data_IF_803965922349
#
_entry.id   IF_803965922349
#
_cell.length_a   1.000
_cell.length_b   1.000
_cell.length_c   1.000
_cell.angle_alpha   90.00
_cell.angle_beta   90.00
_cell.angle_gamma   90.00
#
_symmetry.space_group_name_H-M   'P 1'
#
loop_
_entity.id
_entity.type
_entity.pdbx_description
1 polymer ?
#
# COMPACT_ATOMS: atom_id res chain seq x y z
N UNK A 1 -0.26 -17.08 -0.80
CA UNK A 1 -0.94 -15.83 -1.10
C UNK A 1 -0.89 -15.29 0.49
N UNK A 2 -0.49 -15.99 1.54
CA UNK A 2 -0.41 -14.70 2.84
C UNK A 2 0.55 -14.22 2.66
N UNK A 3 1.78 -14.46 1.63
CA UNK A 3 2.30 -13.07 1.71
C UNK A 3 1.77 -11.84 0.56
N UNK A 4 0.88 -11.94 -0.25
CA UNK A 4 0.60 -11.32 -1.46
C UNK A 4 -0.73 -10.11 -0.35
N UNK A 5 -1.40 -11.35 0.08
CA UNK A 5 -2.62 -10.66 0.99
C UNK A 5 -2.13 -9.49 2.40
N UNK A 6 -0.97 -9.97 2.80
CA UNK A 6 -0.54 -9.24 3.84
C UNK A 6 0.10 -8.05 2.79
N UNK A 7 0.88 -7.88 1.98
CA UNK A 7 1.84 -7.15 1.20
C UNK A 7 0.65 -5.70 0.53
N UNK A 8 -0.55 -6.63 0.35
CA UNK A 8 -2.00 -6.14 -0.34
C UNK A 8 -2.30 -5.29 1.00
N UNK A 9 -3.11 -5.85 2.16
CA UNK A 9 -3.56 -5.33 2.77
C UNK A 9 -2.67 -3.64 3.75
N UNK A 10 -1.16 -4.30 3.65
CA UNK A 10 -0.47 -3.32 4.45
C UNK A 10 -0.12 -1.90 3.11
N UNK A 11 -0.32 -1.93 2.04
CA UNK A 11 -0.25 -1.31 1.16
C UNK A 11 -1.27 -0.09 1.22
N UNK A 12 -2.31 -0.97 0.74
CA UNK A 12 -4.09 0.18 1.34
C UNK A 12 -4.02 0.89 2.53
N UNK A 13 -4.08 0.18 3.46
CA UNK A 13 -3.86 0.71 4.95
C UNK A 13 -3.06 1.88 4.65
N UNK A 14 -1.60 2.22 4.42
CA UNK A 14 -1.33 3.10 4.20
C UNK A 14 -1.54 4.15 2.89
N UNK A 15 -1.93 3.63 1.71
CA UNK A 15 -2.42 4.57 0.57
C UNK A 15 -3.76 4.71 1.31
N UNK A 16 -4.93 4.35 1.89
CA UNK A 16 -5.94 5.25 2.50
C UNK A 16 -5.56 5.69 3.85
N UNK A 17 -4.35 5.95 4.14
CA UNK A 17 -4.09 6.76 5.42
C UNK A 17 -5.29 6.00 6.44
N UNK A 18 -5.21 4.98 6.62
CA UNK A 18 -5.84 4.17 7.47
C UNK A 18 -5.53 5.11 9.07
N UNK A 19 -3.79 4.55 9.29
CA UNK A 19 -3.52 5.45 10.57
C UNK A 19 -4.10 7.10 11.00
N UNK A 20 -3.57 7.67 9.98
CA UNK A 20 -4.02 9.30 10.40
C UNK A 20 -5.26 9.18 10.72
N UNK A 21 -6.46 8.85 10.20
CA UNK A 21 -8.05 8.76 10.52
C UNK A 21 -8.28 8.30 11.43
N UNK A 22 -7.23 6.80 12.02
CA UNK A 22 -7.26 6.44 13.44
C UNK A 22 -6.55 7.29 14.97
N UNK A 23 -5.97 8.37 14.39
CA UNK A 23 -5.42 9.27 15.34
C UNK A 23 -6.76 10.83 15.21
N UNK A 24 -6.93 10.59 14.28
CA UNK A 24 -8.45 11.31 13.89
C UNK A 24 -9.52 10.93 14.83
N UNK A 25 -9.58 9.97 14.65
CA UNK A 25 -10.51 8.91 15.19
C UNK A 25 -10.77 9.50 16.90
N UNK A 26 -9.51 8.98 17.74
CA UNK A 26 -9.18 9.22 19.03
C UNK A 26 -9.45 10.32 19.42
N UNK A 27 -9.40 11.37 18.31
CA UNK A 27 -9.40 12.76 19.39
C UNK A 27 -10.74 12.68 19.01
N UNK A 28 -11.84 11.98 18.85
CA UNK A 28 -13.22 12.31 18.31
C UNK A 28 -13.27 13.52 17.14
N UNK A 29 -12.36 14.05 16.12
CA UNK A 29 -12.11 14.51 15.06
C UNK A 29 -12.47 14.25 13.35
N UNK A 30 -13.80 14.47 12.99
CA UNK A 30 -14.26 14.43 11.90
C UNK A 30 -13.53 15.25 10.90
N UNK A 31 -12.47 15.00 10.02
CA UNK A 31 -11.82 15.68 8.56
C UNK A 31 -11.37 15.31 7.76
N UNK A 32 -11.73 14.95 6.29
CA UNK A 32 -11.51 14.60 5.35
C UNK A 32 -10.11 15.11 5.09
N UNK A 33 -9.07 13.60 4.80
CA UNK A 33 -7.49 13.98 4.32
C UNK A 33 -7.46 13.81 3.19
N UNK A 34 -6.92 14.59 2.45
CA UNK A 34 -6.04 14.89 1.12
C UNK A 34 -5.80 13.29 0.04
N UNK A 35 -6.51 12.55 -0.54
CA UNK A 35 -6.12 11.56 -1.00
C UNK A 35 -4.91 11.40 -1.68
N UNK A 36 -3.94 10.26 -1.89
CA UNK A 36 -3.74 9.79 -2.85
C UNK A 36 -3.62 9.78 -4.46
N UNK A 37 -3.21 9.67 -5.16
CA UNK A 37 -3.23 9.15 -6.46
C UNK A 37 -2.54 8.08 -6.36
N UNK A 38 -3.18 7.16 -7.35
CA UNK A 38 -1.88 5.68 -7.38
C UNK A 38 -0.72 6.16 -8.22
N UNK A 39 -0.83 6.84 -9.44
CA UNK A 39 0.39 7.37 -9.97
C UNK A 39 1.45 7.87 -9.01
N UNK A 40 1.06 8.30 -8.14
CA UNK A 40 1.92 9.12 -7.45
C UNK A 40 2.40 8.28 -6.13
N UNK A 41 1.82 7.19 -5.90
CA UNK A 41 2.39 5.98 -4.28
C UNK A 41 2.89 4.71 -5.35
N UNK A 42 4.57 5.12 -5.21
CA UNK A 42 4.93 4.35 -5.84
C UNK A 42 5.73 3.41 -5.11
N UNK A 43 5.39 1.81 -5.54
CA UNK A 43 6.03 1.00 -4.06
C UNK A 43 7.26 0.40 -4.87
N UNK A 44 7.73 0.34 -3.81
CA UNK A 44 9.49 -0.08 -3.87
C UNK A 44 9.68 -1.92 -2.98
N UNK A 45 9.56 -2.82 -3.93
CA UNK A 45 9.73 -3.99 -3.78
C UNK A 45 11.63 -4.43 -3.80
N UNK A 46 12.08 -4.56 -2.19
CA UNK A 46 12.91 -5.41 -1.81
C UNK A 46 13.35 -6.35 -2.17
N UNK A 47 13.90 -7.62 -3.26
CA UNK A 47 14.29 -8.86 -3.17
C UNK A 47 13.11 -9.26 -4.20
N UNK A 48 13.49 -9.40 -5.49
CA UNK A 48 12.95 -9.83 -6.59
C UNK A 48 12.69 -11.49 -6.91
N UNK A 49 13.04 -12.06 -5.90
CA UNK A 49 12.79 -13.48 -5.45
C UNK A 49 11.65 -14.04 -5.67
N UNK A 50 11.20 -15.26 -5.66
CA UNK A 50 9.59 -15.87 -6.12
C UNK A 50 8.64 -15.40 -5.14
N UNK A 51 8.89 -14.50 -3.86
CA UNK A 51 7.98 -14.26 -3.16
C UNK A 51 7.89 -12.77 -3.53
N UNK A 52 8.95 -11.94 -3.65
CA UNK A 52 8.83 -10.59 -4.02
C UNK A 52 8.23 -10.47 -5.68
N UNK A 53 7.98 -11.37 -6.46
CA UNK A 53 7.79 -11.31 -8.01
C UNK A 53 6.53 -11.68 -7.96
N UNK A 54 5.57 -12.75 -6.93
CA UNK A 54 4.47 -12.57 -6.51
C UNK A 54 3.69 -11.73 -6.00
N UNK A 55 4.31 -10.68 -4.93
CA UNK A 55 4.03 -9.79 -4.37
C UNK A 55 3.41 -8.64 -5.70
N UNK A 56 4.42 -8.05 -6.43
CA UNK A 56 4.47 -7.35 -7.58
C UNK A 56 3.24 -7.72 -8.36
N UNK A 57 3.08 -9.12 -8.46
CA UNK A 57 1.82 -9.53 -9.51
C UNK A 57 0.71 -9.26 -8.96
N UNK A 58 0.39 -9.17 -7.41
CA UNK A 58 -0.38 -8.71 -6.64
C UNK A 58 -0.85 -7.12 -7.06
N UNK A 59 0.30 -6.43 -6.43
CA UNK A 59 0.03 -5.40 -6.69
C UNK A 59 0.17 -4.37 -8.02
N UNK A 60 -0.02 -4.77 -8.92
CA UNK A 60 -0.13 -4.30 -9.84
C UNK A 60 -1.28 -4.39 -10.30
N UNK A 61 -1.93 -5.77 -10.12
CA UNK A 61 -3.10 -5.39 -10.61
C UNK A 61 -4.21 -4.67 -9.91
N UNK A 62 -3.48 -3.81 -9.10
CA UNK A 62 -4.21 -2.63 -8.02
C UNK A 62 -3.68 -1.42 -8.79
N UNK A 63 -3.19 -1.51 -10.08
CA UNK A 63 -2.54 0.22 -10.74
C UNK A 63 -1.69 0.59 -10.10
N UNK A 64 -0.58 0.28 -9.00
CA UNK A 64 -0.18 0.92 -8.28
C UNK A 64 1.56 1.03 -9.49
N UNK A 65 2.48 2.10 -9.25
CA UNK A 65 3.67 2.07 -9.94
C UNK A 65 4.18 1.20 -9.12
N UNK A 66 5.39 0.15 -9.80
CA UNK A 66 6.27 -0.42 -8.98
C UNK A 66 7.60 -0.47 -9.20
N UNK A 67 8.29 -0.26 -8.66
CA UNK A 67 10.08 -0.79 -8.53
C UNK A 67 10.49 -1.83 -8.06
N UNK A 68 11.11 -2.57 -8.26
CA UNK A 68 11.89 -3.99 -8.11
C UNK A 68 13.44 -3.04 -7.66
N UNK A 69 14.06 -3.91 -6.65
CA UNK A 69 15.42 -4.12 -6.56
C UNK A 69 15.75 -5.31 -5.98
N UNK A 70 16.57 -6.23 -6.93
CA UNK A 70 17.49 -7.38 -6.54
C UNK A 70 19.04 -7.34 -6.61
#
# INVERSE_FOLDING_TARGET
LQMQEYAVSQVLHWFRRFDYYQALKSQAKWQPLQEYTRDEFTIGIMGAGVLGAKVAESLQAWGFPLRCWS
#
